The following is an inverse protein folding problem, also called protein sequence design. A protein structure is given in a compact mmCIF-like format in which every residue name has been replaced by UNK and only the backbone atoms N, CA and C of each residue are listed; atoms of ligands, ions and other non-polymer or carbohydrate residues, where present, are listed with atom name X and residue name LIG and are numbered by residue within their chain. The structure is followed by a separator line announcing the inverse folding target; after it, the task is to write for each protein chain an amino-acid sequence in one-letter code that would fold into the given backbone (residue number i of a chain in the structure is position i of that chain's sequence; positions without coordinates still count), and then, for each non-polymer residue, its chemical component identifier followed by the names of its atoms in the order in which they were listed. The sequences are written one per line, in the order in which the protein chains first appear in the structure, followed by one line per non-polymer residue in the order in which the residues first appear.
data_IF_404597929453
#
_entry.id   IF_404597929453
#
_cell.length_a   1.000
_cell.length_b   1.000
_cell.length_c   1.000
_cell.angle_alpha   90.00
_cell.angle_beta   90.00
_cell.angle_gamma   90.00
#
_symmetry.space_group_name_H-M   'P 1'
#
loop_
_entity.id
_entity.type
_entity.pdbx_description
1 polymer ?
#
# COMPACT_ATOMS: atom_id res chain seq x y z
N UNK A 1 -12.14 -30.09 21.37
CA UNK A 1 -11.12 -29.42 21.97
C UNK A 1 -10.28 -28.66 21.47
N UNK A 2 -9.57 -28.56 19.85
CA UNK A 2 -8.72 -27.91 18.96
C UNK A 2 -9.39 -26.35 19.06
N UNK A 3 -10.38 -26.35 18.41
CA UNK A 3 -11.32 -25.21 18.05
C UNK A 3 -11.19 -24.23 19.38
N UNK A 4 -11.83 -24.91 20.69
CA UNK A 4 -12.11 -24.29 21.85
C UNK A 4 -10.90 -23.06 22.64
N UNK A 5 -9.25 -23.77 21.84
CA UNK A 5 -8.52 -23.74 22.74
C UNK A 5 -8.27 -22.56 21.99
N UNK A 6 -8.07 -22.43 20.96
CA UNK A 6 -8.15 -21.42 19.58
C UNK A 6 -8.94 -20.39 19.94
N UNK A 7 -9.81 -20.23 20.33
CA UNK A 7 -11.06 -19.50 20.89
C UNK A 7 -10.80 -18.56 22.04
N UNK A 8 -10.08 -19.51 23.05
CA UNK A 8 -9.95 -18.93 24.25
C UNK A 8 -8.72 -18.26 24.13
N UNK A 9 -7.47 -18.33 23.36
CA UNK A 9 -6.59 -17.22 23.05
C UNK A 9 -6.57 -16.01 22.45
N UNK A 10 -7.98 -16.31 21.72
CA UNK A 10 -8.01 -14.70 20.74
C UNK A 10 -9.06 -13.74 22.18
N UNK A 11 -9.59 -14.27 23.15
CA UNK A 11 -10.31 -13.40 24.05
C UNK A 11 -9.33 -12.11 24.80
N UNK A 12 -7.60 -12.24 24.90
CA UNK A 12 -7.05 -11.50 25.30
C UNK A 12 -6.05 -9.98 24.36
N UNK A 13 -6.99 -9.97 23.74
CA UNK A 13 -6.37 -8.62 22.35
C UNK A 13 -7.66 -7.71 22.25
N UNK A 14 -7.55 -6.89 23.24
CA UNK A 14 -8.35 -5.65 22.57
C UNK A 14 -7.36 -4.60 22.57
N UNK A 15 -8.10 -3.94 21.74
CA UNK A 15 -7.76 -2.35 20.45
C UNK A 15 -6.27 -2.66 19.51
N UNK A 16 -7.34 -2.91 18.07
CA UNK A 16 -7.53 -1.99 17.55
C UNK A 16 -8.12 -2.00 15.95
N UNK A 17 -9.14 -0.78 16.35
CA UNK A 17 -10.21 -0.96 16.19
C UNK A 17 -10.52 0.35 14.78
N UNK A 18 -9.63 0.57 14.13
CA UNK A 18 -9.29 1.95 13.21
C UNK A 18 -9.39 1.19 12.04
N UNK A 19 -9.12 -0.03 11.91
CA UNK A 19 -8.93 -0.43 10.59
C UNK A 19 -10.06 -1.55 10.16
N UNK A 20 -10.89 -1.87 10.78
CA UNK A 20 -12.48 -2.52 10.34
C UNK A 20 -13.54 -1.72 10.11
N UNK A 21 -13.69 -0.14 10.17
CA UNK A 21 -14.83 -0.22 9.74
C UNK A 21 -15.15 0.50 8.63
N UNK A 22 -14.17 0.44 7.69
CA UNK A 22 -14.35 0.32 6.04
C UNK A 22 -14.74 -0.34 5.38
N UNK A 23 -14.49 -2.10 5.34
CA UNK A 23 -14.94 -2.59 5.06
C UNK A 23 -16.21 -3.55 5.32
N UNK A 24 -17.05 -2.84 6.17
CA UNK A 24 -18.30 -3.31 6.42
C UNK A 24 -19.82 -2.56 5.40
N UNK A 25 -19.07 -1.55 4.98
CA UNK A 25 -20.13 -0.69 3.92
C UNK A 25 -20.51 -1.19 2.65
N UNK A 26 -19.45 -2.43 2.23
CA UNK A 26 -19.62 -2.96 0.73
C UNK A 26 -20.57 -4.19 0.80
N UNK A 27 -20.87 -5.26 2.06
CA UNK A 27 -21.39 -6.40 1.82
C UNK A 27 -22.82 -6.41 2.27
N UNK A 28 -23.71 -5.57 2.64
CA UNK A 28 -24.89 -5.34 2.31
C UNK A 28 -26.23 -5.42 1.36
N UNK A 29 -25.29 -6.19 -0.27
CA UNK A 29 -25.90 -5.86 -1.50
C UNK A 29 -26.94 -7.34 -1.81
N UNK A 30 -25.46 -8.40 -1.58
CA UNK A 30 -25.91 -9.19 -1.73
C UNK A 30 -26.47 -10.73 -0.53
N UNK A 31 -27.67 -10.83 -0.54
CA UNK A 31 -28.55 -11.95 -0.03
C UNK A 31 -29.19 -12.68 -0.75
N UNK A 32 -27.78 -13.98 -0.57
CA UNK A 32 -28.14 -15.22 -1.76
C UNK A 32 -27.35 -16.36 -1.18
N UNK A 33 -27.67 -17.29 -0.77
CA UNK A 33 -26.38 -18.91 -0.66
C UNK A 33 -25.02 -18.55 0.52
N UNK A 34 -26.13 -18.93 1.60
CA UNK A 34 -24.28 -19.10 3.40
C UNK A 34 -24.24 -20.17 2.61
N UNK A 35 -23.40 -20.60 1.41
CA UNK A 35 -21.98 -21.53 2.10
C UNK A 35 -21.36 -21.27 3.29
N UNK A 36 -21.25 -22.13 4.11
CA UNK A 36 -20.55 -22.12 5.32
C UNK A 36 -18.88 -21.98 5.17
N UNK A 37 -18.24 -20.49 4.82
CA UNK A 37 -17.15 -20.10 4.21
C UNK A 37 -16.88 -20.33 5.90
N UNK A 38 -15.86 -21.33 6.52
CA UNK A 38 -15.29 -21.19 8.11
C UNK A 38 -14.38 -19.69 7.99
N UNK A 39 -15.00 -18.90 8.55
CA UNK A 39 -13.88 -17.56 8.78
C UNK A 39 -12.78 -17.91 9.34
N UNK A 40 -11.67 -17.90 8.67
CA UNK A 40 -10.42 -18.20 9.58
C UNK A 40 -9.96 -16.63 9.84
N UNK A 41 -9.80 -16.08 10.80
CA UNK A 41 -9.41 -15.19 11.22
C UNK A 41 -8.21 -14.48 10.46
N UNK A 42 -8.02 -13.08 9.56
CA UNK A 42 -7.27 -12.68 8.71
C UNK A 42 -5.69 -12.96 9.29
N UNK A 43 -5.81 -12.63 10.49
CA UNK A 43 -4.17 -12.93 11.64
C UNK A 43 -3.45 -13.81 11.61
N UNK A 44 -4.55 -15.24 11.68
CA UNK A 44 -3.61 -16.43 11.70
C UNK A 44 -3.54 -17.14 10.38
N UNK A 45 -4.24 -16.67 9.20
CA UNK A 45 -3.88 -17.34 8.07
C UNK A 45 -2.71 -16.91 7.99
N UNK A 46 -2.25 -15.54 7.60
CA UNK A 46 -0.58 -14.75 7.10
C UNK A 46 0.31 -15.77 7.77
N UNK A 47 0.25 -16.02 8.96
CA UNK A 47 1.36 -16.65 9.56
C UNK A 47 1.94 -17.80 9.11
N UNK A 48 0.56 -18.91 9.08
CA UNK A 48 0.45 -20.26 8.18
C UNK A 48 1.18 -20.31 6.97
N UNK A 49 0.97 -19.27 6.32
CA UNK A 49 1.29 -18.14 4.56
C UNK A 49 2.15 -18.29 4.84
N UNK A 50 2.70 -17.74 5.80
CA UNK A 50 4.11 -17.17 5.61
C UNK A 50 5.41 -18.50 6.13
N UNK A 51 4.93 -19.31 6.82
CA UNK A 51 5.62 -20.20 7.33
C UNK A 51 5.51 -21.33 6.38
N UNK A 52 4.43 -22.10 5.45
CA UNK A 52 4.40 -22.97 4.53
C UNK A 52 4.35 -22.54 3.49
N UNK A 53 3.89 -21.29 2.92
CA UNK A 53 3.02 -21.10 1.46
C UNK A 53 4.46 -19.77 1.08
N UNK A 54 5.39 -19.51 1.92
CA UNK A 54 6.04 -18.45 1.42
C UNK A 54 6.23 -18.14 -0.53
N UNK A 55 6.65 -18.85 -0.71
CA UNK A 55 6.76 -19.12 -2.46
C UNK A 55 5.47 -18.79 -3.27
N UNK A 56 4.61 -19.09 -2.75
CA UNK A 56 2.88 -19.09 -3.40
C UNK A 56 2.80 -18.11 -3.39
N UNK A 57 2.81 -17.20 -2.14
CA UNK A 57 2.49 -15.56 -1.50
C UNK A 57 2.97 -14.84 -2.24
N UNK A 58 4.82 -15.07 -2.68
CA UNK A 58 5.46 -14.27 -3.38
C UNK A 58 5.20 -13.70 -4.90
N UNK A 59 5.15 -15.55 -5.17
CA UNK A 59 4.24 -15.78 -6.52
C UNK A 59 3.01 -14.50 -6.46
N UNK A 60 2.10 -14.95 -5.78
CA UNK A 60 0.91 -13.88 -6.00
C UNK A 60 1.44 -12.49 -5.88
N UNK A 61 1.97 -12.15 -5.32
CA UNK A 61 2.63 -10.72 -5.32
C UNK A 61 3.24 -10.19 -6.12
N UNK A 62 4.25 -10.87 -7.02
CA UNK A 62 4.58 -10.43 -8.09
C UNK A 62 3.37 -10.21 -9.15
N UNK A 63 2.95 -10.98 -9.41
CA UNK A 63 1.90 -10.63 -10.21
C UNK A 63 1.06 -10.05 -9.88
N UNK A 64 0.62 -9.02 -8.48
CA UNK A 64 -0.42 -8.27 -8.67
C UNK A 64 0.51 -6.94 -8.70
N UNK A 65 1.94 -7.01 -8.09
CA UNK A 65 3.00 -5.55 -8.68
C UNK A 65 2.81 -5.52 -10.01
N UNK A 66 2.92 -6.82 -11.16
CA UNK A 66 3.16 -6.81 -12.87
C UNK A 66 1.66 -5.96 -12.84
N UNK A 67 0.12 -6.76 -12.12
CA UNK A 67 -0.69 -6.10 -12.61
C UNK A 67 -1.07 -4.20 -12.12
N UNK A 68 -0.10 -4.05 -10.92
CA UNK A 68 -0.62 -2.62 -10.72
C UNK A 68 0.52 -1.64 -11.97
N UNK A 69 1.37 -2.29 -12.07
CA UNK A 69 1.99 -1.51 -13.50
C UNK A 69 1.46 -1.40 -14.72
N UNK A 70 0.78 -2.54 -14.78
CA UNK A 70 0.07 -2.91 -16.13
C UNK A 70 -0.94 -1.85 -16.56
N UNK A 71 -2.04 -1.49 -15.36
CA UNK A 71 -2.74 -0.90 -14.90
C UNK A 71 -2.36 1.02 -15.07
N UNK A 72 -0.89 0.70 -14.08
CA UNK A 72 -0.30 2.37 -14.43
C UNK A 72 -0.25 2.39 -15.85
N UNK A 73 0.16 2.12 -16.32
CA UNK A 73 0.50 2.16 -18.08
C UNK A 73 -0.71 2.32 -18.67
N UNK A 74 -1.33 1.64 -18.52
CA UNK A 74 -3.04 2.06 -19.83
C UNK A 74 -3.20 2.88 -19.06
N UNK A 75 -2.85 3.78 -17.49
CA UNK A 75 -3.85 5.16 -17.06
C UNK A 75 -3.14 5.86 -17.72
N UNK A 76 -2.04 5.97 -18.00
CA UNK A 76 -1.36 6.96 -18.52
C UNK A 76 -0.93 7.26 -20.41
N UNK A 77 -1.10 5.81 -20.84
CA UNK A 77 -1.83 5.79 -22.04
C UNK A 77 -3.34 6.46 -22.13
N UNK A 78 -4.05 6.35 -21.35
CA UNK A 78 -5.18 7.05 -21.69
C UNK A 78 -5.22 8.60 -21.47
N UNK A 79 -4.74 8.73 -20.65
CA UNK A 79 -4.03 10.18 -20.23
C UNK A 79 -3.49 10.99 -21.33
N UNK A 80 -2.23 10.51 -21.71
CA UNK A 80 -1.79 10.97 -22.97
C UNK A 80 -2.65 11.30 -24.16
N UNK A 81 -3.44 10.16 -24.67
CA UNK A 81 -4.12 10.14 -25.76
C UNK A 81 -5.57 11.00 -25.38
N UNK A 82 -6.18 11.33 -24.19
CA UNK A 82 -6.98 11.80 -24.15
C UNK A 82 -7.78 12.85 -24.66
N UNK A 83 -6.10 13.94 -25.44
CA UNK A 83 -6.35 15.04 -25.60
C UNK A 83 -6.77 14.79 -27.47
N UNK A 84 -6.06 13.84 -27.73
CA UNK A 84 -5.47 13.49 -29.22
C UNK A 84 -6.21 12.40 -30.27
N UNK A 85 -7.29 11.58 -29.26
CA UNK A 85 -8.53 10.78 -29.45
C UNK A 85 -9.64 10.64 -28.99
N UNK A 86 -10.07 11.33 -28.45
CA UNK A 86 -11.46 11.65 -27.30
C UNK A 86 -12.35 12.67 -28.51
N UNK A 87 -12.07 12.81 -29.59
CA UNK A 87 -12.98 13.84 -29.46
C UNK A 87 -14.25 13.08 -29.88
N UNK A 88 -15.62 13.77 -30.03
CA UNK A 88 -16.66 13.32 -30.35
C UNK A 88 -17.02 12.49 -31.38
N UNK A 89 -16.26 12.92 -32.66
CA UNK A 89 -16.24 12.61 -34.07
C UNK A 89 -16.22 10.91 -34.08
N UNK A 90 -14.74 10.87 -33.05
CA UNK A 90 -13.94 9.39 -33.44
C UNK A 90 -14.49 8.70 -32.57
N UNK A 91 -14.69 9.16 -31.13
CA UNK A 91 -15.51 8.38 -30.15
C UNK A 91 -16.70 8.43 -29.54
N UNK A 92 -17.72 8.30 -30.35
CA UNK A 92 -18.97 8.51 -29.21
C UNK A 92 -19.04 7.95 -27.80
N UNK A 93 -19.46 8.70 -27.24
CA UNK A 93 -19.25 8.91 -25.80
C UNK A 93 -17.74 9.27 -24.96
N UNK A 94 -17.41 9.93 -25.63
CA UNK A 94 -15.53 10.19 -25.20
C UNK A 94 -15.04 9.66 -24.55
N UNK A 95 -14.65 7.97 -24.75
CA UNK A 95 -14.39 6.82 -23.82
C UNK A 95 -13.48 5.88 -24.83
N UNK A 96 -12.42 5.93 -23.95
CA UNK A 96 -11.70 4.20 -25.27
C UNK A 96 -12.13 3.36 -24.18
N UNK A 97 -13.14 2.34 -25.12
CA UNK A 97 -13.75 1.18 -24.65
C UNK A 97 -13.41 0.15 -25.54
N UNK A 98 -13.40 -0.89 -25.23
CA UNK A 98 -12.49 -2.07 -26.48
C UNK A 98 -13.35 -2.02 -27.66
N UNK A 99 -14.55 -1.98 -27.61
CA UNK A 99 -15.17 -1.59 -28.76
C UNK A 99 -15.25 -0.50 -30.11
N UNK A 100 -15.06 0.42 -29.19
CA UNK A 100 -14.95 1.54 -29.74
C UNK A 100 -13.49 1.55 -30.53
N UNK A 101 -12.56 1.21 -29.57
CA UNK A 101 -10.81 1.07 -30.25
C UNK A 101 -10.74 -0.04 -31.46
N UNK A 102 -11.44 -0.94 -31.46
CA UNK A 102 -11.70 -2.23 -32.39
C UNK A 102 -12.00 -1.74 -33.78
N UNK A 103 -13.56 -0.56 -33.34
CA UNK A 103 -14.11 0.21 -34.49
C UNK A 103 -13.13 1.03 -34.79
N UNK A 104 -12.52 1.47 -34.32
CA UNK A 104 -11.66 2.62 -34.88
C UNK A 104 -10.10 2.23 -35.79
N UNK A 105 -9.88 1.13 -35.14
CA UNK A 105 -9.16 0.21 -35.96
C UNK A 105 -9.14 -0.12 -36.76
N UNK A 106 -10.11 -0.68 -37.07
CA UNK A 106 -11.05 -0.99 -38.62
C UNK A 106 -11.17 -0.19 -39.71
N UNK A 107 -11.33 1.52 -39.31
CA UNK A 107 -12.06 2.39 -40.35
C UNK A 107 -10.30 3.33 -40.30
N UNK A 108 -9.58 2.95 -40.02
CA UNK A 108 -7.81 3.82 -40.40
C UNK A 108 -7.17 2.73 -41.08
N UNK A 109 -6.26 3.98 -42.20
CA UNK A 109 -5.86 3.09 -42.90
C UNK A 109 -4.09 2.75 -42.39
N UNK A 110 -3.84 1.48 -43.12
CA UNK A 110 -2.11 0.90 -42.55
C UNK A 110 -1.49 1.68 -43.28
N UNK A 111 -1.32 2.42 -44.08
CA UNK A 111 -0.55 3.28 -44.41
C UNK A 111 0.20 4.78 -43.78
N UNK A 112 -0.86 5.24 -43.43
CA UNK A 112 -1.69 6.45 -43.07
C UNK A 112 -1.06 6.99 -42.01
N UNK A 113 -1.70 5.92 -41.09
CA UNK A 113 -2.52 6.12 -39.83
C UNK A 113 -1.34 4.51 -38.76
N UNK A 114 -0.25 4.71 -39.25
CA UNK A 114 0.29 3.32 -38.44
C UNK A 114 0.59 3.60 -37.32
N UNK A 115 0.93 4.85 -36.87
CA UNK A 115 1.10 5.58 -35.38
C UNK A 115 -0.17 5.47 -34.49
N UNK A 116 -1.46 5.53 -34.95
CA UNK A 116 -2.86 5.54 -34.41
C UNK A 116 -2.81 3.94 -33.70
N UNK A 117 -2.74 3.61 -35.13
CA UNK A 117 -2.64 1.96 -34.95
C UNK A 117 -1.77 1.29 -33.95
N UNK A 118 -0.70 1.52 -33.97
CA UNK A 118 0.16 0.99 -32.94
C UNK A 118 -0.22 1.34 -31.59
N UNK A 119 -0.41 2.64 -31.31
CA UNK A 119 -1.00 2.92 -29.84
C UNK A 119 -2.84 2.36 -29.59
N UNK A 120 -3.60 2.28 -30.01
CA UNK A 120 -4.67 1.68 -29.88
C UNK A 120 -4.52 0.14 -29.56
N UNK A 121 -3.46 -0.39 -30.70
CA UNK A 121 -3.36 -1.92 -30.87
C UNK A 121 -2.46 -2.45 -29.15
N UNK A 122 -1.46 -1.61 -28.76
CA UNK A 122 -1.24 -1.67 -27.20
C UNK A 122 -1.99 -1.25 -26.46
N UNK A 123 -3.16 -0.28 -26.62
CA UNK A 123 -4.08 -0.49 -25.46
C UNK A 123 -4.50 -1.89 -25.27
N UNK A 124 -5.13 -2.24 -26.39
CA UNK A 124 -5.76 -3.66 -26.33
C UNK A 124 -4.80 -4.58 -25.72
N UNK A 125 -3.91 -4.72 -25.89
CA UNK A 125 -2.58 -5.72 -25.23
C UNK A 125 -2.77 -5.82 -23.92
N UNK A 126 -2.35 -4.42 -23.49
CA UNK A 126 -2.22 -3.94 -21.92
C UNK A 126 -3.61 -4.53 -21.49
N UNK A 127 -4.89 -4.05 -21.76
CA UNK A 127 -6.41 -4.86 -21.18
C UNK A 127 -6.44 -6.28 -21.29
N UNK A 128 -5.72 -6.39 -22.63
CA UNK A 128 -5.59 -8.16 -22.34
C UNK A 128 -4.59 -8.62 -21.06
N UNK A 129 -3.65 -7.67 -21.18
CA UNK A 129 -2.63 -8.26 -20.13
C UNK A 129 -3.19 -8.20 -18.30
N UNK A 130 -3.70 -7.19 -18.39
CA UNK A 130 -4.67 -6.92 -16.96
C UNK A 130 -5.73 -8.28 -16.80
N UNK A 131 -6.01 -8.41 -17.82
CA UNK A 131 -7.22 -9.89 -17.64
C UNK A 131 -7.10 -10.84 -17.42
N UNK A 132 -5.69 -11.13 -17.92
CA UNK A 132 -5.12 -12.69 -17.87
C UNK A 132 -4.49 -12.52 -16.54
N UNK A 133 -4.13 -11.41 -16.47
CA UNK A 133 -3.21 -11.62 -14.78
C UNK A 133 -4.44 -11.46 -13.59
N UNK A 134 -5.29 -11.07 -13.86
CA UNK A 134 -6.64 -10.85 -12.77
C UNK A 134 -7.11 -12.31 -12.76
N UNK A 135 -7.05 -12.61 -13.75
CA UNK A 135 -7.80 -14.52 -14.25
C UNK A 135 -6.58 -15.41 -13.20
N UNK A 136 -5.49 -15.03 -13.24
CA UNK A 136 -4.36 -16.20 -12.89
C UNK A 136 -4.07 -15.54 -11.73
N UNK A 137 -4.20 -14.58 -10.73
CA UNK A 137 -4.35 -14.36 -9.55
C UNK A 137 -5.40 -14.70 -8.46
N UNK A 138 -6.39 -14.85 -9.59
CA UNK A 138 -7.45 -15.25 -8.52
C UNK A 138 -8.04 -16.94 -8.35
N UNK A 139 -6.83 -17.72 -9.69
CA UNK A 139 -6.75 -18.61 -9.41
C UNK A 139 -5.63 -19.44 -8.56
N UNK A 140 -4.46 -18.43 -8.58
CA UNK A 140 -3.26 -18.69 -7.69
C UNK A 140 -3.70 -18.43 -6.30
N UNK A 141 -4.74 -17.47 -5.73
CA UNK A 141 -5.00 -17.61 -4.88
C UNK A 141 -6.41 -18.39 -4.53
N UNK A 142 -6.99 -18.78 -5.42
CA UNK A 142 -7.91 -20.03 -4.86
C UNK A 142 -6.93 -21.33 -4.44
N UNK A 143 -5.92 -21.98 -5.04
CA UNK A 143 -5.09 -22.90 -5.18
C UNK A 143 -3.86 -22.84 -3.73
N UNK A 144 -3.67 -21.10 -3.27
CA UNK A 144 -3.32 -21.15 -1.87
C UNK A 144 -4.34 -21.42 -0.91
N UNK A 145 -5.40 -21.00 -0.97
CA UNK A 145 -6.99 -21.21 -0.01
C UNK A 145 -6.95 -22.79 -0.07
N UNK A 146 -6.91 -23.40 -0.57
CA UNK A 146 -7.26 -24.52 -0.57
C UNK A 146 -6.17 -25.51 -0.39
N UNK A 147 -5.20 -25.33 -0.81
CA UNK A 147 -3.56 -25.79 0.14
C UNK A 147 -3.44 -25.71 1.82
N UNK A 148 -3.86 -24.07 1.68
CA UNK A 148 -4.08 -23.54 3.54
C UNK A 148 -5.25 -24.38 4.17
N UNK A 149 -6.36 -24.95 3.77
CA UNK A 149 -7.63 -25.49 4.42
C UNK A 149 -6.96 -27.02 4.82
N UNK A 150 -6.28 -28.07 3.68
CA UNK A 150 -5.45 -28.91 3.56
C UNK A 150 -4.60 -28.66 5.02
N UNK A 151 -3.36 -27.83 5.10
CA UNK A 151 -2.37 -27.97 5.96
C UNK A 151 -3.30 -27.61 7.43
N UNK A 152 -4.10 -27.05 7.30
CA UNK A 152 -4.64 -26.28 9.05
C UNK A 152 -5.12 -27.80 9.67
N UNK A 153 -5.42 -28.25 8.22
CA UNK A 153 -5.82 -30.20 9.22
C UNK A 153 -5.20 -30.62 9.64
N UNK A 154 -3.91 -30.64 8.99
CA UNK A 154 -2.66 -31.57 9.00
C UNK A 154 -1.67 -30.79 10.55
N UNK A 155 -2.29 -29.82 10.52
CA UNK A 155 -1.50 -28.98 11.94
C UNK A 155 -1.02 -29.97 13.41
N UNK A 156 -0.27 -30.10 13.66
CA UNK A 156 0.07 -30.99 15.42
C UNK A 156 -0.23 -29.59 16.19
N UNK A 157 -0.47 -30.34 17.50
CA UNK A 157 -0.93 -29.84 18.60
C UNK A 157 1.06 -28.96 18.82
N UNK A 158 1.96 -29.19 18.35
CA UNK A 158 2.87 -28.83 19.28
C UNK A 158 3.71 -27.26 17.80
N UNK A 159 2.92 -28.20 16.61
CA UNK A 159 3.25 -26.54 15.43
C UNK A 159 2.58 -25.65 15.93
N UNK A 160 1.03 -25.75 16.27
CA UNK A 160 0.31 -24.41 16.36
C UNK A 160 0.92 -23.89 17.84
N UNK A 161 1.00 -24.29 19.16
CA UNK A 161 1.90 -23.82 19.95
C UNK A 161 3.34 -23.03 19.20
N UNK A 162 4.10 -23.72 18.34
CA UNK A 162 5.02 -22.71 18.35
C UNK A 162 4.50 -21.95 17.21
N UNK A 163 3.91 -21.83 16.26
CA UNK A 163 3.73 -20.67 15.11
C UNK A 163 2.78 -19.88 16.15
N UNK A 164 1.37 -20.27 17.25
CA UNK A 164 1.20 -18.94 18.17
C UNK A 164 2.32 -18.24 19.08
N UNK A 165 3.38 -19.15 19.77
CA UNK A 165 4.26 -18.30 20.61
C UNK A 165 5.22 -17.88 19.93
N UNK A 166 5.95 -18.23 18.79
CA UNK A 166 7.22 -17.92 18.35
C UNK A 166 6.48 -16.92 17.20
N UNK A 167 6.23 -17.25 16.54
CA UNK A 167 5.33 -16.47 15.01
C UNK A 167 4.67 -14.96 15.54
N UNK A 168 3.67 -15.35 16.17
CA UNK A 168 2.74 -14.39 16.69
C UNK A 168 2.69 -13.53 17.94
N UNK A 169 2.89 -14.03 19.22
CA UNK A 169 3.94 -13.65 20.25
C UNK A 169 4.70 -12.72 20.04
N UNK A 170 6.00 -13.38 19.77
CA UNK A 170 7.18 -12.92 20.17
C UNK A 170 7.32 -12.21 18.62
N UNK A 171 7.23 -12.24 17.59
CA UNK A 171 7.19 -11.20 16.49
C UNK A 171 6.51 -9.96 17.21
N UNK A 172 5.51 -10.05 17.73
CA UNK A 172 4.33 -8.94 18.22
C UNK A 172 4.99 -7.86 19.44
N UNK A 173 5.59 -8.86 20.03
CA UNK A 173 6.55 -8.18 21.44
C UNK A 173 7.92 -7.38 21.00
N UNK A 174 8.43 -7.95 19.99
CA UNK A 174 9.20 -7.39 19.49
C UNK A 174 9.01 -6.09 19.01
N UNK A 175 7.94 -6.18 17.94
CA UNK A 175 7.96 -5.10 16.88
C UNK A 175 7.65 -3.93 17.64
N UNK A 176 6.20 -4.00 19.20
CA UNK A 176 6.30 -3.10 19.81
C UNK A 176 7.43 -2.58 20.43
N UNK A 177 8.07 -3.33 21.15
CA UNK A 177 9.78 -3.07 21.93
C UNK A 177 10.79 -2.13 20.86
N UNK A 178 10.66 -2.68 19.83
CA UNK A 178 11.24 -1.46 18.52
C UNK A 178 10.73 -0.41 18.41
N UNK A 179 9.28 -0.48 18.57
CA UNK A 179 8.98 1.10 18.62
C UNK A 179 8.96 1.70 19.48
N UNK A 180 9.03 1.19 20.85
CA UNK A 180 9.21 2.55 22.01
C UNK A 180 10.41 2.47 21.78
N UNK A 181 11.70 1.58 21.62
CA UNK A 181 13.12 1.96 21.72
C UNK A 181 12.61 3.30 20.66
N UNK A 182 12.38 3.31 19.54
CA UNK A 182 12.83 4.09 18.33
C UNK A 182 12.01 5.52 18.26
N UNK A 183 10.80 5.37 19.70
CA UNK A 183 9.97 6.70 19.75
C UNK A 183 10.97 7.39 21.18
N UNK A 184 11.12 6.70 21.94
CA UNK A 184 12.38 7.27 23.25
C UNK A 184 13.77 7.76 22.51
N UNK A 185 14.52 6.79 21.29
CA UNK A 185 15.47 7.22 20.67
C UNK A 185 15.16 8.66 20.05
N UNK A 186 14.41 8.98 19.48
CA UNK A 186 13.74 10.23 19.04
C UNK A 186 13.74 11.41 19.55
N UNK A 187 12.78 10.97 20.82
CA UNK A 187 12.38 12.42 21.66
C UNK A 187 13.92 12.77 22.60
N UNK A 188 14.67 11.67 22.80
CA UNK A 188 16.49 11.90 23.08
C UNK A 188 16.93 12.81 22.22
N UNK A 189 16.91 12.51 21.05
CA UNK A 189 17.42 13.02 19.86
C UNK A 189 16.93 14.79 19.36
N UNK A 190 15.51 14.81 19.55
CA UNK A 190 14.83 15.88 19.63
C UNK A 190 15.50 16.89 20.34
N UNK A 191 15.51 16.11 21.93
CA UNK A 191 15.62 17.41 23.36
C UNK A 191 17.64 17.93 22.91
N UNK A 192 18.26 16.86 22.39
CA UNK A 192 19.88 16.81 21.98
C UNK A 192 19.74 18.39 21.12
N UNK A 193 19.06 18.09 19.76
CA UNK A 193 18.87 19.13 19.20
C UNK A 193 18.61 20.43 19.19
N UNK A 194 17.55 20.59 20.13
CA UNK A 194 17.23 21.61 20.75
C UNK A 194 18.16 22.21 21.75
N UNK A 195 18.92 21.66 22.71
CA UNK A 195 19.92 21.91 24.20
C UNK A 195 21.22 22.86 22.65
N UNK A 196 21.27 21.78 22.18
CA UNK A 196 22.19 22.17 20.42
C UNK A 196 22.05 23.68 20.20
N UNK A 197 21.20 23.81 19.53
CA UNK A 197 20.35 25.13 18.52
C UNK A 197 20.64 25.90 19.84
N UNK A 198 20.11 25.68 21.21
CA UNK A 198 20.14 26.54 22.52
C UNK A 198 21.44 27.46 22.93
N UNK A 199 22.34 26.56 22.71
CA UNK A 199 23.46 26.95 23.25
C UNK A 199 24.88 27.41 22.16
N UNK A 200 24.28 27.19 20.73
CA UNK A 200 25.17 27.37 19.73
C UNK A 200 25.82 28.42 20.27
N UNK A 201 25.26 29.83 20.66
CA UNK A 201 26.16 30.76 20.65
C UNK A 201 26.33 30.78 22.29
N UNK A 202 27.43 31.34 22.87
CA UNK A 202 28.39 31.08 24.00
C UNK A 202 27.72 32.78 24.18
N UNK A 203 27.41 32.98 25.71
CA UNK A 203 27.25 34.48 26.43
C UNK A 203 28.28 35.39 26.05
N UNK A 204 29.75 35.44 26.02
CA UNK A 204 30.51 36.47 25.36
C UNK A 204 30.02 36.32 23.68
N UNK A 205 29.53 36.04 22.96
CA UNK A 205 29.52 36.43 21.54
C UNK A 205 28.12 36.94 21.60
N UNK A 206 26.91 36.29 22.37
CA UNK A 206 25.98 37.20 22.65
C UNK A 206 26.09 38.50 23.05
N UNK A 207 26.58 38.74 24.32
CA UNK A 207 27.10 40.41 24.65
C UNK A 207 27.99 41.01 23.45
N UNK A 208 28.75 40.61 22.84
CA UNK A 208 29.67 41.08 21.49
C UNK A 208 28.42 41.31 20.62
N UNK A 209 27.75 40.88 20.19
CA UNK A 209 26.69 40.93 19.06
C UNK A 209 25.66 42.28 19.89
N UNK A 210 25.51 42.10 20.55
CA UNK A 210 24.47 43.22 21.63
C UNK A 210 25.16 44.71 21.25
N UNK A 211 26.47 44.42 21.85
CA UNK A 211 27.45 45.77 21.81
C UNK A 211 27.43 45.89 20.23
N UNK A 212 27.76 45.68 19.52
CA UNK A 212 27.50 45.59 17.95
C UNK A 212 26.18 46.64 17.51
N UNK A 213 25.76 46.08 17.89
CA UNK A 213 23.79 46.13 17.25
C UNK A 213 23.50 47.78 18.29
N UNK A 214 23.77 47.93 19.43
CA UNK A 214 23.49 49.13 20.11
C UNK A 214 24.81 50.28 19.49
N UNK A 215 26.14 49.97 18.75
CA UNK A 215 26.43 50.85 18.35
C UNK A 215 26.08 50.93 16.67
N UNK A 216 25.48 50.42 15.89
CA UNK A 216 24.40 50.29 14.91
C UNK A 216 23.00 51.67 15.32
N UNK A 217 22.81 51.12 16.35
CA UNK A 217 21.50 51.69 16.80
C UNK A 217 21.78 53.30 16.99
N UNK A 218 22.88 53.41 17.90
CA UNK A 218 23.13 54.72 18.29
C UNK A 218 23.59 55.39 16.75
N UNK A 219 24.36 55.06 15.73
CA UNK A 219 24.85 55.40 14.86
C UNK A 219 23.57 55.96 14.02
N UNK A 220 22.66 55.28 14.17
CA UNK A 220 21.63 55.76 12.67
C UNK A 220 20.33 56.61 13.96
N UNK A 221 20.53 56.65 14.86
CA UNK A 221 19.75 57.74 15.63
C UNK A 221 20.20 58.71 14.99
N UNK A 222 21.38 58.78 15.64
CA UNK A 222 22.63 59.93 15.29
C UNK A 222 22.39 60.50 14.06
N UNK A 223 22.69 59.76 12.48
CA UNK A 223 22.15 60.17 11.29
C UNK A 223 20.52 61.12 11.23
N UNK A 224 19.73 60.71 12.15
CA UNK A 224 18.04 60.95 11.85
C UNK A 224 18.03 62.09 13.09
N UNK A 225 19.14 63.12 13.46
CA UNK A 225 18.63 64.08 14.70
C UNK A 225 18.54 63.85 15.74
N UNK A 226 18.82 62.38 16.29
CA UNK A 226 18.79 62.44 17.76
C UNK A 226 20.36 62.11 18.25
#
# INVERSE_FOLDING_TARGET
MLYDFVRRLDGATVHSTACFQEERRKEEGEKGRRSRRCRLRPASCTIVIDEYFAEKRDVIAAAEELLGQNEAQLAELVEEQADNYLDEDNFPDSKMTDANVKKRIKALDKRTDAEEIAVLQKYLDLKGDISLNKKLIKERKYDLLTALVVKYADLSEAEIKRLVIEKKWFTSLALRLDCEMQRISQQLTSKVLALAERYAQTLPEIDADITDLEAKVAAHLKQMGY
#
